data_IF_020154541092
#
_entry.id   IF_020154541092
#
_cell.length_a   1.000
_cell.length_b   1.000
_cell.length_c   1.000
_cell.angle_alpha   90.00
_cell.angle_beta   90.00
_cell.angle_gamma   90.00
#
_symmetry.space_group_name_H-M   'P 1'
#
loop_
_entity.id
_entity.type
_entity.pdbx_description
1 polymer ?
#
# COMPACT_ATOMS: atom_id res chain seq x y z
N UNK A 1 48.59 14.44 49.31
CA UNK A 1 47.85 13.95 48.45
C UNK A 1 46.82 14.37 48.33
N UNK A 2 46.97 15.32 46.19
CA UNK A 2 45.78 16.20 46.39
C UNK A 2 44.80 15.62 45.44
N UNK A 3 43.71 15.69 45.54
CA UNK A 3 42.51 14.75 45.22
C UNK A 3 41.95 15.98 43.93
N UNK A 4 42.17 15.97 42.99
CA UNK A 4 41.67 16.70 41.87
C UNK A 4 40.21 16.33 41.71
N UNK A 5 39.38 16.77 42.15
CA UNK A 5 37.84 16.76 41.96
C UNK A 5 37.29 17.19 40.38
N UNK A 6 37.56 16.22 39.13
CA UNK A 6 36.90 16.17 38.07
C UNK A 6 35.55 16.68 38.47
N UNK A 7 34.96 17.61 37.96
CA UNK A 7 33.76 18.73 38.17
C UNK A 7 32.81 17.88 37.20
N UNK A 8 31.77 17.23 38.04
CA UNK A 8 31.04 16.93 36.78
C UNK A 8 30.29 17.97 36.48
N UNK A 9 30.65 17.88 35.06
CA UNK A 9 29.55 19.09 34.05
C UNK A 9 28.26 18.51 34.18
N UNK A 10 27.07 19.16 35.10
CA UNK A 10 25.40 18.61 34.58
C UNK A 10 25.45 18.95 33.52
N UNK A 11 24.31 18.91 32.71
CA UNK A 11 23.28 18.98 31.63
C UNK A 11 22.86 20.31 32.04
N UNK A 12 22.50 21.76 31.32
CA UNK A 12 21.68 22.80 31.93
C UNK A 12 20.61 22.07 31.52
N UNK A 13 19.53 23.00 32.62
CA UNK A 13 17.60 23.31 32.00
C UNK A 13 17.85 24.14 30.78
N UNK A 14 18.22 24.77 30.14
CA UNK A 14 18.84 25.74 29.66
C UNK A 14 19.21 25.04 27.82
N UNK A 15 19.94 24.05 27.90
CA UNK A 15 20.40 23.09 27.21
C UNK A 15 19.13 22.29 26.69
N UNK A 16 18.62 21.91 27.67
CA UNK A 16 17.60 20.64 27.15
C UNK A 16 16.22 21.44 26.30
N UNK A 17 16.00 22.61 26.92
CA UNK A 17 14.56 23.38 26.67
C UNK A 17 15.17 23.87 25.18
N UNK A 18 16.76 24.06 24.96
CA UNK A 18 16.92 24.50 23.68
C UNK A 18 16.76 23.44 22.19
N UNK A 19 17.16 21.85 23.25
CA UNK A 19 17.19 20.79 22.29
C UNK A 19 15.69 20.41 22.19
N UNK A 20 14.48 20.32 22.84
CA UNK A 20 12.97 20.57 22.79
C UNK A 20 12.58 21.44 21.96
N UNK A 21 13.22 22.64 21.92
CA UNK A 21 12.89 23.41 20.78
C UNK A 21 12.88 23.82 19.53
N UNK A 22 13.89 22.91 19.41
CA UNK A 22 14.34 22.14 18.03
C UNK A 22 13.61 21.55 17.48
N UNK A 23 13.68 20.10 18.29
CA UNK A 23 12.59 18.83 18.22
C UNK A 23 11.10 19.35 17.70
N UNK A 24 10.92 20.12 18.29
CA UNK A 24 9.21 20.91 18.03
C UNK A 24 9.35 21.01 16.57
N UNK A 25 10.56 21.94 16.17
CA UNK A 25 10.30 22.86 14.88
C UNK A 25 10.64 21.33 13.93
N UNK A 26 11.14 20.63 14.16
CA UNK A 26 11.44 19.44 13.08
C UNK A 26 10.37 18.53 13.14
N UNK A 27 9.77 18.53 13.87
CA UNK A 27 8.62 17.59 13.80
C UNK A 27 7.60 17.72 13.40
N UNK A 28 7.17 19.16 13.99
CA UNK A 28 6.02 19.96 12.55
C UNK A 28 6.29 19.76 11.62
N UNK A 29 7.39 19.80 10.87
CA UNK A 29 7.23 19.54 8.90
C UNK A 29 7.76 18.09 8.80
N UNK A 30 8.31 17.41 9.62
CA UNK A 30 8.60 15.94 9.11
C UNK A 30 7.24 15.11 9.53
N UNK A 31 6.29 15.51 10.54
CA UNK A 31 5.06 14.10 10.34
C UNK A 31 4.23 14.24 9.60
N UNK A 32 3.70 15.81 8.88
CA UNK A 32 2.91 15.70 7.70
C UNK A 32 3.40 14.92 6.74
N UNK A 33 4.63 15.01 6.51
CA UNK A 33 5.04 14.81 5.22
C UNK A 33 5.78 13.25 5.15
N UNK A 34 5.72 12.66 6.20
CA UNK A 34 6.14 11.35 6.59
C UNK A 34 4.54 10.49 6.64
N UNK A 35 3.25 11.14 6.58
CA UNK A 35 1.99 10.58 6.57
C UNK A 35 2.15 10.91 5.46
N UNK A 36 2.24 11.86 4.69
CA UNK A 36 1.72 12.05 3.14
C UNK A 36 2.85 10.64 2.49
N UNK A 37 4.31 10.13 2.35
CA UNK A 37 4.90 9.53 2.27
C UNK A 37 4.06 7.91 2.57
N UNK A 38 3.61 7.51 2.96
CA UNK A 38 3.19 6.56 3.72
C UNK A 38 2.12 6.14 2.98
N UNK A 39 1.19 7.39 2.84
CA UNK A 39 -0.40 7.04 2.17
C UNK A 39 0.27 6.91 0.45
N UNK A 40 0.88 7.32 0.36
CA UNK A 40 1.59 7.20 -1.05
C UNK A 40 2.05 5.95 -1.63
N UNK A 41 3.06 5.20 -0.34
CA UNK A 41 3.27 3.55 0.01
C UNK A 41 2.36 2.74 -0.26
N UNK A 42 1.07 3.14 0.31
CA UNK A 42 -0.21 2.37 0.36
C UNK A 42 -0.37 2.87 -0.76
N UNK A 43 -0.87 3.42 -1.72
CA UNK A 43 -1.67 3.47 -3.19
C UNK A 43 -0.26 3.02 -4.22
N UNK A 44 0.85 3.01 -3.93
CA UNK A 44 1.83 1.90 -4.86
C UNK A 44 1.58 0.81 -4.94
N UNK A 45 1.06 0.19 -3.53
CA UNK A 45 0.62 -1.55 -3.36
C UNK A 45 -0.33 -1.51 -3.46
N UNK A 46 -1.76 -1.07 -3.75
CA UNK A 46 -3.07 -1.29 -4.54
C UNK A 46 -2.79 -1.73 -6.20
N UNK A 47 -1.82 -0.49 -6.65
CA UNK A 47 -1.65 -0.28 -7.93
C UNK A 47 -0.77 -1.67 -8.21
N UNK A 48 0.03 -2.00 -7.47
CA UNK A 48 0.52 -3.59 -7.65
C UNK A 48 0.12 -4.60 -7.79
N UNK A 49 -0.71 -4.52 -6.41
CA UNK A 49 -2.15 -5.70 -6.78
C UNK A 49 -3.09 -5.75 -7.70
N UNK A 50 -3.41 -4.63 -7.89
CA UNK A 50 -3.90 -4.44 -9.71
C UNK A 50 -3.39 -5.36 -10.62
N UNK A 51 -2.32 -5.06 -10.98
CA UNK A 51 -0.91 -5.65 -12.10
C UNK A 51 -0.68 -7.13 -11.74
N UNK A 52 -0.90 -7.07 -10.34
CA UNK A 52 -0.63 -9.13 -10.36
C UNK A 52 -1.80 -9.66 -10.45
N UNK A 53 -2.75 -8.72 -9.98
CA UNK A 53 -4.28 -9.59 -10.59
C UNK A 53 -4.99 -9.91 -12.07
N UNK A 54 -4.36 -9.18 -13.01
CA UNK A 54 -4.68 -8.97 -13.83
C UNK A 54 -3.38 -9.61 -14.98
N UNK A 55 -2.05 -9.59 -14.41
CA UNK A 55 -0.82 -10.55 -14.56
C UNK A 55 -1.26 -12.36 -14.58
N UNK A 56 -2.44 -12.77 -13.46
CA UNK A 56 -2.74 -13.80 -12.97
C UNK A 56 -3.85 -14.53 -13.70
N UNK A 57 -4.92 -13.27 -14.07
CA UNK A 57 -5.67 -13.47 -15.00
C UNK A 57 -5.09 -13.87 -16.46
N UNK A 58 -4.38 -13.27 -16.96
CA UNK A 58 -3.97 -14.09 -18.13
C UNK A 58 -3.26 -14.91 -18.28
N UNK A 59 -2.47 -15.37 -16.89
CA UNK A 59 -1.40 -16.74 -16.61
C UNK A 59 -2.85 -17.96 -17.02
N UNK A 60 -3.86 -17.55 -16.40
CA UNK A 60 -5.24 -18.76 -16.67
C UNK A 60 -6.02 -18.46 -17.70
N UNK A 61 -6.24 -17.82 -18.59
CA UNK A 61 -6.82 -17.49 -19.98
C UNK A 61 -5.60 -18.62 -20.63
N UNK A 62 -4.47 -18.36 -20.77
CA UNK A 62 -3.73 -19.14 -21.58
C UNK A 62 -2.89 -20.71 -20.56
N UNK A 63 -3.49 -21.31 -19.42
CA UNK A 63 -3.09 -22.56 -18.60
C UNK A 63 -4.19 -23.59 -18.68
N UNK A 64 -4.95 -22.76 -18.29
CA UNK A 64 -6.70 -23.31 -18.19
C UNK A 64 -7.74 -24.22 -19.30
N UNK A 65 -8.04 -25.21 -18.95
CA UNK A 65 -9.22 -25.55 -19.80
C UNK A 65 -10.67 -25.69 -19.25
N UNK A 66 -10.68 -25.11 -17.97
CA UNK A 66 -11.52 -25.28 -16.73
C UNK A 66 -12.10 -24.28 -16.37
N UNK A 67 -13.32 -24.22 -16.01
CA UNK A 67 -13.60 -22.74 -15.93
C UNK A 67 -13.31 -22.10 -14.72
N UNK A 68 -12.76 -21.24 -14.56
CA UNK A 68 -12.15 -20.76 -13.28
C UNK A 68 -13.71 -18.77 -12.66
N UNK A 69 -13.72 -19.02 -12.03
CA UNK A 69 -14.68 -17.91 -11.09
C UNK A 69 -14.34 -17.41 -9.67
N UNK A 70 -13.33 -16.11 -9.75
CA UNK A 70 -13.63 -15.54 -8.71
C UNK A 70 -14.59 -14.26 -8.70
N UNK A 71 -15.18 -13.71 -7.74
CA UNK A 71 -16.00 -13.04 -7.77
C UNK A 71 -15.91 -12.12 -5.98
N UNK A 72 -15.89 -11.07 -5.93
CA UNK A 72 -16.36 -10.45 -4.74
C UNK A 72 -17.44 -10.28 -4.63
N UNK A 73 -17.61 -10.81 -2.96
CA UNK A 73 -16.73 -10.50 -1.46
C UNK A 73 -15.77 -12.02 -1.29
N UNK A 74 -15.68 -13.01 -1.77
CA UNK A 74 -14.94 -14.32 -1.82
C UNK A 74 -13.61 -13.52 -1.52
N UNK A 75 -12.88 -13.95 -0.95
CA UNK A 75 -11.77 -14.03 -0.30
C UNK A 75 -10.53 -14.29 -1.67
N UNK A 76 -9.44 -13.43 -1.99
CA UNK A 76 -8.97 -13.64 -3.33
C UNK A 76 -7.62 -15.34 -2.61
N UNK A 77 -7.10 -15.61 -3.77
CA UNK A 77 -5.81 -16.47 -3.51
C UNK A 77 -4.79 -15.71 -2.99
N UNK A 78 -4.36 -16.23 -1.34
CA UNK A 78 -2.83 -15.95 -0.78
C UNK A 78 -2.31 -15.33 -2.20
N UNK A 79 -1.99 -14.10 -1.43
CA UNK A 79 -0.69 -13.18 -2.89
C UNK A 79 -0.80 -12.11 -3.18
N UNK A 80 -2.05 -11.33 -2.35
CA UNK A 80 -1.80 -10.02 -2.60
C UNK A 80 -1.99 -9.13 -1.31
N UNK A 81 -0.89 -8.40 -1.42
CA UNK A 81 -0.36 -7.81 -0.27
C UNK A 81 -1.06 -6.71 0.42
N UNK A 82 -1.43 -6.73 1.60
CA UNK A 82 -2.29 -6.09 2.20
C UNK A 82 -3.85 -5.50 1.97
N UNK A 83 -4.29 -5.54 0.11
CA UNK A 83 -5.53 -5.27 -0.28
C UNK A 83 -6.31 -6.48 -0.53
N UNK A 84 -7.48 -6.93 -0.22
CA UNK A 84 -8.47 -7.29 -1.03
C UNK A 84 -8.84 -6.40 -2.23
N UNK A 85 -8.91 -6.47 -3.10
CA UNK A 85 -10.10 -5.96 -3.96
C UNK A 85 -11.21 -5.94 -3.44
N UNK A 86 -11.80 -4.79 -3.41
CA UNK A 86 -13.34 -4.61 -2.94
C UNK A 86 -14.39 -4.79 -3.77
N UNK A 87 -14.17 -5.00 -5.06
CA UNK A 87 -14.84 -4.74 -6.21
C UNK A 87 -14.36 -5.70 -7.17
N UNK A 88 -15.35 -6.58 -7.86
CA UNK A 88 -14.85 -7.43 -9.25
C UNK A 88 -14.84 -8.30 -9.29
N UNK A 89 -14.22 -9.55 -10.46
CA UNK A 89 -14.83 -10.69 -11.06
C UNK A 89 -13.06 -10.78 -11.75
N UNK A 90 -12.60 -12.24 -11.34
CA UNK A 90 -11.76 -13.26 -12.65
C UNK A 90 -13.09 -14.08 -13.30
N UNK A 91 -13.28 -14.36 -14.27
CA UNK A 91 -14.40 -15.05 -14.93
C UNK A 91 -13.61 -15.98 -16.23
N UNK A 92 -13.24 -16.56 -16.72
CA UNK A 92 -12.64 -17.44 -17.86
C UNK A 92 -14.20 -18.86 -17.47
N UNK A 93 -14.47 -18.96 -18.47
CA UNK A 93 -15.70 -19.83 -18.85
C UNK A 93 -15.24 -20.38 -20.34
N UNK A 94 -14.58 -21.71 -20.16
CA UNK A 94 -13.73 -22.65 -21.23
C UNK A 94 -14.52 -22.99 -22.33
N UNK A 95 -16.04 -23.36 -22.39
CA UNK A 95 -17.11 -23.26 -23.46
C UNK A 95 -17.35 -22.84 -24.13
N UNK A 96 -17.06 -21.34 -23.39
CA UNK A 96 -17.68 -19.98 -24.51
C UNK A 96 -16.45 -18.84 -24.37
N UNK A 97 -15.33 -19.50 -24.32
CA UNK A 97 -13.89 -18.33 -24.41
C UNK A 97 -14.08 -16.96 -23.98
N UNK A 98 -15.14 -17.15 -22.58
CA UNK A 98 -15.78 -15.59 -22.04
C UNK A 98 -13.88 -15.87 -21.32
N UNK A 99 -14.07 -14.24 -21.30
CA UNK A 99 -12.60 -14.14 -19.76
C UNK A 99 -13.63 -12.73 -19.70
N UNK A 100 -13.32 -12.10 -18.22
CA UNK A 100 -13.44 -11.09 -17.26
C UNK A 100 -12.56 -11.21 -16.81
N UNK A 101 -11.40 -9.81 -16.86
CA UNK A 101 -10.48 -9.57 -15.89
C UNK A 101 -10.73 -8.19 -15.11
N UNK A 102 -11.21 -8.00 -14.54
CA UNK A 102 -11.82 -6.79 -13.80
C UNK A 102 -11.49 -6.42 -12.29
N UNK A 103 -11.15 -5.68 -11.76
CA UNK A 103 -11.13 -5.79 -10.40
C UNK A 103 -11.09 -4.17 -10.07
N UNK A 104 -11.13 -3.31 -8.81
CA UNK A 104 -10.70 -2.41 -8.15
C UNK A 104 -10.21 -2.63 -6.51
N UNK A 105 -8.94 -2.39 -6.52
CA UNK A 105 -7.91 -2.39 -5.44
C UNK A 105 -7.86 -0.86 -4.85
N UNK A 106 -8.10 -1.27 -3.52
CA UNK A 106 -7.83 0.09 -2.85
C UNK A 106 -7.04 -0.19 -1.31
N UNK A 107 -6.42 0.19 -0.87
CA UNK A 107 -5.44 -0.05 0.80
C UNK A 107 -6.11 1.02 1.42
N UNK A 108 -6.44 -0.13 2.66
CA UNK A 108 -7.55 0.56 3.86
C UNK A 108 -6.78 1.99 4.17
N UNK A 109 -5.77 2.35 4.04
CA UNK A 109 -4.87 3.40 4.50
C UNK A 109 -4.53 4.39 3.32
N UNK A 110 -4.70 4.12 2.22
CA UNK A 110 -4.62 4.39 1.02
C UNK A 110 -6.18 5.43 0.75
N UNK A 111 -5.84 6.84 0.06
CA UNK A 111 -6.53 7.47 -0.70
C UNK A 111 -7.20 6.95 -2.22
N UNK A 112 -6.29 6.23 -2.74
CA UNK A 112 -6.65 5.98 -4.47
C UNK A 112 -7.15 4.82 -4.70
N UNK A 113 -8.24 4.62 -5.56
CA UNK A 113 -8.58 3.49 -5.98
C UNK A 113 -7.72 3.44 -7.53
N UNK A 114 -7.58 1.97 -7.82
CA UNK A 114 -7.19 1.32 -8.75
C UNK A 114 -7.89 0.64 -9.43
N UNK A 115 -8.90 0.83 -10.44
CA UNK A 115 -9.59 -0.08 -11.11
C UNK A 115 -8.94 -0.45 -12.42
N UNK A 116 -8.99 -1.90 -12.71
CA UNK A 116 -8.46 -2.67 -13.82
C UNK A 116 -9.91 -2.95 -14.71
N UNK A 117 -9.95 -2.73 -15.67
CA UNK A 117 -10.47 -3.51 -16.71
C UNK A 117 -10.23 -4.26 -17.57
N UNK A 118 -10.94 -5.19 -18.40
CA UNK A 118 -10.87 -6.16 -19.09
C UNK A 118 -9.81 -6.36 -19.80
N UNK A 119 -9.06 -5.47 -20.51
CA UNK A 119 -7.86 -4.74 -21.33
C UNK A 119 -6.58 -4.74 -20.76
N UNK A 120 -6.61 -4.67 -19.47
CA UNK A 120 -5.17 -4.47 -18.32
C UNK A 120 -5.27 -3.01 -18.46
N UNK A 121 -6.40 -1.89 -18.34
CA UNK A 121 -5.86 -0.72 -18.27
C UNK A 121 -6.20 -0.41 -16.88
N UNK A 122 -5.31 0.25 -16.06
CA UNK A 122 -5.99 1.07 -14.81
C UNK A 122 -6.31 2.21 -15.00
N UNK A 123 -7.64 2.39 -14.39
CA UNK A 123 -7.94 3.80 -14.12
C UNK A 123 -7.88 3.96 -12.62
N UNK A 124 -8.01 5.38 -12.24
CA UNK A 124 -7.55 5.85 -11.10
C UNK A 124 -8.30 6.96 -10.36
N UNK A 125 -9.04 6.79 -9.52
CA UNK A 125 -9.88 7.26 -8.74
C UNK A 125 -9.61 7.81 -7.56
N UNK A 126 -10.30 9.31 -7.14
CA UNK A 126 -9.83 9.34 -5.40
C UNK A 126 -9.33 10.29 -5.16
N UNK A 127 -9.03 11.31 -4.30
CA UNK A 127 -8.12 12.68 -3.86
C UNK A 127 -7.16 12.02 -3.16
#
# INVERSE_FOLDING_TARGET
>A
MKLTRKGNKGFTLIELMIVIAIIGILAAIALPQLQAYRIRGYNIQANSDAKNFYSSCLVDINQTSVDKTFSYPNPLPSGYHGTTPFSGSFIYVAATGTVTCNAAFKHPNGTKTYALDNNGNISITGS
#
